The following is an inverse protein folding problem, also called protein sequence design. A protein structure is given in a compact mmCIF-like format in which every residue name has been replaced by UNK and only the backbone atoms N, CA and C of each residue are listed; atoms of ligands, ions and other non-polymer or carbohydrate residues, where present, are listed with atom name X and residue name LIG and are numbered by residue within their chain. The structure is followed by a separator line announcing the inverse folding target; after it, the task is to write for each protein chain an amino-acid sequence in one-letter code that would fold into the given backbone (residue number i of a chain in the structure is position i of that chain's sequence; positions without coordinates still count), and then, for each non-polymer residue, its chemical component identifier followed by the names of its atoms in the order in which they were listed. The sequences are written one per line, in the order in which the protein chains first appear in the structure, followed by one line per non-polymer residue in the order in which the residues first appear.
data_IF_632371472690
#
_entry.id   IF_632371472690
#
_cell.length_a   1.000
_cell.length_b   1.000
_cell.length_c   1.000
_cell.angle_alpha   90.00
_cell.angle_beta   90.00
_cell.angle_gamma   90.00
#
_symmetry.space_group_name_H-M   'P 1'
#
loop_
_entity.id
_entity.type
_entity.pdbx_description
1 polymer ?
#
# COMPACT_ATOMS: atom_id res chain seq x y z
N UNK A 1 -12.96 -8.95 -0.73
CA UNK A 1 -12.40 -7.83 -0.32
C UNK A 1 -12.17 -6.75 -1.84
N UNK A 2 -12.71 -5.68 -1.75
CA UNK A 2 -12.66 -4.61 -3.01
C UNK A 2 -10.99 -4.18 -3.60
N UNK A 3 -10.50 -4.77 -4.56
CA UNK A 3 -9.43 -4.06 -4.57
C UNK A 3 -9.55 -2.68 -5.41
N UNK A 4 -8.35 -1.62 -5.28
CA UNK A 4 -9.06 -0.42 -6.34
C UNK A 4 -7.89 0.55 -6.45
N UNK A 5 -7.20 0.12 -7.41
CA UNK A 5 -6.21 1.16 -8.25
C UNK A 5 -6.24 2.41 -8.23
N UNK A 6 -5.31 3.28 -7.72
CA UNK A 6 -5.49 4.91 -8.23
C UNK A 6 -4.26 4.89 -8.81
N UNK A 7 -4.37 5.37 -10.36
CA UNK A 7 -3.39 5.56 -11.41
C UNK A 7 -3.68 6.40 -12.09
N UNK A 8 -2.35 7.66 -12.08
CA UNK A 8 -2.05 8.11 -12.60
C UNK A 8 -0.44 8.70 -13.33
N UNK A 9 -0.43 8.99 -14.99
CA UNK A 9 1.19 9.18 -15.07
C UNK A 9 1.08 10.53 -14.61
N UNK A 10 0.94 11.24 -14.66
CA UNK A 10 0.96 12.72 -14.38
C UNK A 10 1.14 13.07 -12.74
N UNK A 11 2.31 13.21 -12.17
CA UNK A 11 2.76 13.77 -11.11
C UNK A 11 2.22 14.63 -10.65
N UNK A 12 1.21 15.34 -9.29
CA UNK A 12 1.15 16.20 -8.65
C UNK A 12 -0.15 16.74 -8.73
N UNK A 13 -1.48 15.29 -9.20
CA UNK A 13 -3.22 15.43 -9.41
C UNK A 13 -3.47 15.53 -8.39
N UNK A 14 -2.99 14.86 -6.58
CA UNK A 14 -3.56 14.66 -5.94
C UNK A 14 -4.07 13.33 -6.21
N UNK A 15 -3.26 12.66 -6.42
CA UNK A 15 -3.53 10.92 -6.17
C UNK A 15 -3.58 10.41 -4.73
N UNK A 16 -2.47 10.95 -4.45
CA UNK A 16 -1.91 10.26 -3.17
C UNK A 16 -3.01 11.22 -1.70
N UNK A 17 -3.47 12.20 -2.17
CA UNK A 17 -4.56 12.69 -1.53
C UNK A 17 -5.24 12.19 -1.81
N UNK A 18 -6.39 11.49 -2.71
CA UNK A 18 -7.18 11.42 -2.78
C UNK A 18 -7.72 9.75 -2.58
N UNK A 19 -6.06 8.70 -2.53
CA UNK A 19 -6.51 7.54 -1.53
C UNK A 19 -6.72 7.76 -0.27
N UNK A 20 -6.04 8.42 0.54
CA UNK A 20 -5.50 8.37 2.01
C UNK A 20 -7.32 9.45 1.99
N UNK A 21 -7.93 10.44 1.13
CA UNK A 21 -8.98 10.78 1.66
C UNK A 21 -10.25 9.28 1.58
N UNK A 22 -10.10 8.91 0.79
CA UNK A 22 -10.99 7.47 0.05
C UNK A 22 -11.01 6.64 1.20
N UNK A 23 -9.51 6.27 2.07
CA UNK A 23 -9.65 5.29 2.70
C UNK A 23 -9.87 6.16 4.11
N UNK A 24 -9.72 6.95 4.69
CA UNK A 24 -10.76 7.77 5.82
C UNK A 24 -11.80 8.37 5.59
N UNK A 25 -13.11 8.37 4.58
CA UNK A 25 -14.22 7.98 4.38
C UNK A 25 -14.71 6.42 4.39
N UNK A 26 -14.08 5.85 3.64
CA UNK A 26 -14.75 4.42 3.93
C UNK A 26 -14.15 3.82 5.43
N UNK A 27 -13.40 4.31 6.01
CA UNK A 27 -13.31 3.53 7.59
C UNK A 27 -14.20 4.30 8.32
N UNK A 28 -14.62 5.79 8.10
CA UNK A 28 -15.96 6.66 8.96
C UNK A 28 -17.27 6.33 8.34
N UNK A 29 -17.45 5.35 7.26
CA UNK A 29 -18.38 4.47 7.16
C UNK A 29 -18.19 2.79 7.94
N UNK A 30 -17.87 2.85 8.59
CA UNK A 30 -17.48 1.68 9.37
C UNK A 30 -16.89 -0.08 8.35
N UNK A 31 -16.31 0.87 7.16
CA UNK A 31 -15.60 -0.49 6.85
C UNK A 31 -13.79 -0.59 6.98
N UNK A 32 -13.49 -1.57 7.07
CA UNK A 32 -11.72 -1.95 7.53
C UNK A 32 -11.10 -2.00 5.90
N UNK A 33 -10.38 -1.33 5.82
CA UNK A 33 -9.26 -0.35 4.98
C UNK A 33 -8.14 -0.50 4.91
N UNK A 34 -7.27 -1.36 3.90
CA UNK A 34 -5.98 -1.87 3.63
C UNK A 34 -5.46 -0.67 2.92
N UNK A 35 -4.28 0.38 3.18
CA UNK A 35 -3.72 0.96 1.94
C UNK A 35 -2.52 0.50 1.75
N UNK A 36 -1.89 0.44 0.32
CA UNK A 36 -0.50 0.10 -0.01
C UNK A 36 -0.07 1.54 -0.86
N UNK A 37 0.79 1.84 -0.05
CA UNK A 37 2.02 2.58 -0.96
C UNK A 37 2.63 2.07 -1.93
N UNK A 38 2.12 2.26 -3.36
CA UNK A 38 3.06 1.17 -4.44
C UNK A 38 4.23 2.30 -4.85
N UNK A 39 3.91 3.79 -4.47
CA UNK A 39 4.95 4.72 -5.28
C UNK A 39 5.95 5.05 -4.36
N UNK A 40 7.30 4.84 -4.95
CA UNK A 40 8.83 5.03 -3.89
C UNK A 40 8.87 6.72 -3.29
N UNK A 41 8.09 7.36 -4.11
CA UNK A 41 8.08 8.86 -3.54
C UNK A 41 7.94 8.78 -1.88
N UNK A 42 6.82 7.64 -2.06
CA UNK A 42 6.12 7.59 -0.05
C UNK A 42 4.99 8.38 -0.22
N UNK A 43 4.07 8.98 -0.96
CA UNK A 43 3.63 10.74 -0.38
C UNK A 43 2.13 9.90 0.33
N UNK A 44 1.45 8.97 -0.42
CA UNK A 44 0.60 8.27 0.45
C UNK A 44 0.98 8.13 2.40
N UNK A 45 2.43 7.86 2.48
CA UNK A 45 2.95 7.28 3.56
C UNK A 45 3.13 8.02 4.22
N UNK A 46 3.51 9.91 3.71
CA UNK A 46 3.80 11.08 4.25
C UNK A 46 2.49 11.15 5.01
N UNK A 47 1.29 11.36 4.41
CA UNK A 47 -0.25 11.84 4.68
C UNK A 47 -0.94 11.20 5.46
N UNK A 48 -0.53 9.57 5.54
CA UNK A 48 -0.70 9.15 6.89
C UNK A 48 -0.68 9.85 8.00
N UNK A 49 0.34 10.56 8.83
CA UNK A 49 0.84 11.00 10.01
C UNK A 49 1.30 9.80 10.68
N UNK A 50 2.36 8.85 10.01
CA UNK A 50 2.52 7.43 10.97
C UNK A 50 3.90 8.47 11.81
N UNK A 51 3.52 8.09 12.89
CA UNK A 51 4.42 8.37 14.25
C UNK A 51 6.36 7.88 14.68
N UNK A 52 5.81 6.24 13.97
CA UNK A 52 6.73 5.61 14.59
C UNK A 52 7.54 5.10 13.56
N UNK A 53 9.30 5.18 13.32
CA UNK A 53 9.89 5.14 11.87
C UNK A 53 9.65 3.47 11.57
N UNK A 54 9.50 3.19 10.26
CA UNK A 54 9.30 2.32 9.66
C UNK A 54 10.37 1.94 8.94
N UNK A 55 10.66 0.11 9.63
CA UNK A 55 12.07 -0.84 9.00
C UNK A 55 11.07 -1.48 7.91
N UNK A 56 9.74 -1.83 7.38
CA UNK A 56 9.54 -2.58 6.59
C UNK A 56 8.40 -2.01 5.64
N UNK A 57 8.27 -2.03 4.43
CA UNK A 57 7.85 -1.12 3.71
C UNK A 57 7.49 -1.85 2.57
N UNK A 58 6.43 -1.46 1.57
CA UNK A 58 6.54 -2.31 0.46
C UNK A 58 7.33 -2.76 -0.46
N UNK A 59 8.40 -2.15 -0.26
CA UNK A 59 9.64 -3.18 -0.85
C UNK A 59 9.46 -4.75 -0.21
N UNK A 60 9.30 -4.70 1.19
CA UNK A 60 10.14 -6.38 1.72
C UNK A 60 8.69 -7.07 1.19
N UNK A 61 7.22 -6.53 1.85
CA UNK A 61 6.66 -7.33 1.22
C UNK A 61 6.79 -7.70 -0.55
N UNK A 62 7.09 -6.80 -1.15
CA UNK A 62 6.85 -7.46 -2.79
C UNK A 62 8.60 -8.16 -3.12
N UNK A 63 9.50 -8.33 -1.78
CA UNK A 63 10.70 -9.86 -2.27
C UNK A 63 10.34 -10.83 -1.46
N UNK A 64 10.66 -10.68 0.32
CA UNK A 64 10.21 -11.71 1.42
C UNK A 64 9.31 -11.53 2.06
N UNK A 65 8.50 -10.82 2.61
CA UNK A 65 7.65 -10.42 3.63
C UNK A 65 6.51 -11.10 3.58
N UNK A 66 6.13 -11.33 4.82
CA UNK A 66 4.33 -11.65 4.49
C UNK A 66 3.56 -9.84 4.99
N UNK A 67 2.19 -10.26 4.60
CA UNK A 67 1.47 -9.17 4.91
C UNK A 67 1.72 -8.67 6.61
N UNK A 68 0.92 -9.38 6.82
CA UNK A 68 1.26 -9.12 8.53
C UNK A 68 2.45 -8.40 8.96
N UNK A 69 3.46 -8.93 7.99
CA UNK A 69 5.01 -8.45 8.81
C UNK A 69 5.16 -7.28 8.46
N UNK A 70 4.56 -6.45 7.51
CA UNK A 70 4.84 -4.79 6.79
C UNK A 70 3.67 -4.11 7.60
N UNK A 71 2.57 -4.07 7.50
CA UNK A 71 1.31 -3.81 8.00
C UNK A 71 1.22 -2.98 9.20
N UNK A 72 1.26 -1.74 9.29
CA UNK A 72 1.07 -0.92 10.35
C UNK A 72 -0.92 -0.26 10.26
N UNK A 73 -0.68 -0.22 11.48
CA UNK A 73 -2.16 0.62 11.75
C UNK A 73 -1.75 2.28 11.77
N UNK A 74 -2.82 2.77 11.41
CA UNK A 74 -3.35 3.99 11.47
C UNK A 74 -4.10 4.74 11.85
N UNK A 75 -4.48 6.02 12.18
CA UNK A 75 -6.30 6.09 13.12
C UNK A 75 -7.32 5.62 12.18
N UNK A 76 -7.20 5.61 11.11
CA UNK A 76 -8.50 5.28 10.61
C UNK A 76 -8.57 3.95 9.29
N UNK A 77 -7.09 3.34 9.25
CA UNK A 77 -6.95 2.46 7.98
C UNK A 77 -5.52 1.33 8.56
N UNK A 78 -5.41 0.05 7.78
CA UNK A 78 -4.17 -0.40 8.14
C UNK A 78 -3.08 0.32 6.64
N UNK A 79 -2.16 0.76 6.69
CA UNK A 79 -1.15 0.79 6.00
C UNK A 79 0.12 0.12 5.99
N UNK A 80 0.29 0.15 4.42
CA UNK A 80 1.85 -0.87 3.74
C UNK A 80 2.27 0.33 3.57
N UNK A 81 3.23 0.98 4.04
CA UNK A 81 4.08 2.47 3.72
C UNK A 81 5.41 2.00 2.57
N UNK A 82 5.74 3.17 1.57
CA UNK A 82 6.45 3.30 1.02
C UNK A 82 7.83 4.27 1.53
N UNK A 83 9.17 3.87 0.42
CA UNK A 83 10.07 4.92 0.71
C UNK A 83 10.79 5.01 -0.34
N UNK A 84 11.95 5.55 -0.71
CA UNK A 84 12.81 5.54 -2.18
C UNK A 84 13.07 4.13 -2.22
N UNK A 85 13.46 3.17 -1.19
CA UNK A 85 14.40 1.98 -1.71
C UNK A 85 13.13 1.09 -1.92
N UNK A 86 12.00 1.44 -2.60
CA UNK A 86 10.87 0.52 -3.46
C UNK A 86 11.45 0.64 -5.04
N UNK A 87 12.16 1.83 -5.16
CA UNK A 87 12.72 1.90 -6.60
C UNK A 87 13.61 0.87 -6.87
N UNK A 88 14.78 0.27 -5.69
CA UNK A 88 15.47 -0.81 -5.77
C UNK A 88 14.82 -2.01 -6.27
N UNK A 89 13.84 -2.00 -5.37
CA UNK A 89 12.92 -3.93 -6.03
C UNK A 89 12.58 -3.50 -7.37
N UNK A 90 12.01 -2.52 -7.53
CA UNK A 90 11.53 -2.37 -9.14
C UNK A 90 12.57 -3.24 -10.38
N UNK A 91 13.61 -2.95 -9.87
CA UNK A 91 15.01 -3.61 -10.65
C UNK A 91 15.42 -5.36 -10.23
N UNK A 92 14.78 -5.52 -9.05
CA UNK A 92 15.22 -6.96 -8.65
C UNK A 92 13.65 -7.56 -9.02
N UNK A 93 12.58 -7.07 -9.73
CA UNK A 93 11.34 -7.78 -9.69
C UNK A 93 11.04 -7.94 -11.39
N UNK A 94 12.22 -7.02 -12.43
CA UNK A 94 11.92 -7.19 -13.29
C UNK A 94 12.41 -8.29 -14.02
N UNK A 95 13.94 -9.16 -13.49
CA UNK A 95 13.93 -10.32 -13.49
C UNK A 95 12.81 -11.67 -13.37
N UNK A 96 12.14 -11.13 -12.00
CA UNK A 96 10.81 -12.27 -11.23
C UNK A 96 10.45 -12.65 -12.43
N UNK A 97 10.04 -14.70 -12.36
CA UNK A 97 9.40 -14.86 -13.12
C UNK A 97 7.56 -14.79 -12.43
N UNK A 98 6.83 -14.52 -12.91
CA UNK A 98 5.06 -14.13 -12.77
C UNK A 98 5.29 -12.81 -11.79
N UNK A 99 5.97 -12.12 -11.89
CA UNK A 99 6.25 -10.69 -10.93
C UNK A 99 4.91 -9.95 -10.96
N UNK A 100 4.14 -9.78 -12.28
CA UNK A 100 2.69 -9.28 -12.16
C UNK A 100 1.55 -9.81 -10.75
N UNK A 101 1.68 -10.90 -10.45
CA UNK A 101 1.37 -11.76 -9.69
C UNK A 101 1.33 -11.44 -7.72
N UNK A 102 2.71 -11.35 -7.73
CA UNK A 102 3.25 -11.19 -6.39
C UNK A 102 2.14 -10.05 -5.32
N UNK A 103 2.50 -9.20 -5.72
CA UNK A 103 0.78 -8.72 -5.05
C UNK A 103 -0.07 -9.44 -4.76
N UNK A 104 -0.71 -9.56 -5.70
CA UNK A 104 -1.98 -10.55 -5.70
C UNK A 104 -2.24 -11.73 -4.83
N UNK A 105 -0.64 -12.57 -4.76
CA UNK A 105 -0.61 -13.76 -4.30
C UNK A 105 -0.30 -13.01 -2.63
N UNK A 106 0.02 -11.97 -2.46
CA UNK A 106 0.26 -11.49 -1.11
C UNK A 106 -0.78 -11.30 -0.47
N UNK A 107 -1.93 -10.66 -1.37
CA UNK A 107 -3.71 -9.87 -0.37
C UNK A 107 -4.36 -11.41 -0.35
N UNK A 108 -3.90 -12.83 -0.68
CA UNK A 108 -4.91 -14.08 -0.96
C UNK A 108 -5.74 -13.85 0.24
N UNK A 109 -5.23 -14.00 1.66
CA UNK A 109 -5.27 -14.47 2.90
C UNK A 109 -5.91 -13.20 3.28
N UNK A 110 -5.88 -11.90 2.98
CA UNK A 110 -6.45 -10.96 3.48
C UNK A 110 -8.07 -10.26 2.74
N UNK A 111 -8.72 -11.10 2.26
CA UNK A 111 -10.14 -11.09 2.05
C UNK A 111 -10.63 -11.04 3.22
N UNK A 112 -10.92 -12.05 3.88
CA UNK A 112 -11.41 -11.76 5.30
C UNK A 112 -11.03 -10.64 6.20
N UNK A 113 -9.99 -10.22 6.15
CA UNK A 113 -9.95 -8.92 7.54
C UNK A 113 -10.66 -7.51 6.71
N UNK A 114 -10.31 -7.18 5.74
CA UNK A 114 -10.72 -6.11 4.67
C UNK A 114 -11.98 -5.45 3.95
N UNK A 115 -12.74 -4.68 3.80
CA UNK A 115 -13.24 -4.68 3.04
C UNK A 115 -13.13 -3.73 1.92
N UNK A 116 -12.00 -3.35 1.82
CA UNK A 116 -11.43 -2.44 0.50
C UNK A 116 -9.98 -2.82 1.01
N UNK A 117 -9.36 -2.72 -0.89
CA UNK A 117 -7.95 -2.37 -0.23
C UNK A 117 -7.19 -1.19 -1.56
N UNK A 118 -6.84 -0.31 -1.13
CA UNK A 118 -6.43 1.12 -2.24
C UNK A 118 -5.50 1.09 -1.89
N UNK A 119 -4.79 0.46 -3.80
CA UNK A 119 -3.55 0.90 -3.68
C UNK A 119 -2.76 2.06 -5.00
N UNK A 120 -2.18 2.93 -4.10
CA UNK A 120 -1.68 4.18 -4.63
C UNK A 120 -0.37 3.72 -5.17
#
# INVERSE_FOLDING_TARGET
MKVISLINQKGGVGKSSATVNLATALSKLGKSVLVIDLDPQGDTTDYSNILEEQNLTTKELLLDKELKEVVIKTEHYDLVPADISLADAELTLINKFSREFILKNKLENSHKKYNYCLID
#
